data_IF_006041127743
#
_entry.id   IF_006041127743
#
_cell.length_a   1.000
_cell.length_b   1.000
_cell.length_c   1.000
_cell.angle_alpha   90.00
_cell.angle_beta   90.00
_cell.angle_gamma   90.00
#
_symmetry.space_group_name_H-M   'P 1'
#
loop_
_entity.id
_entity.type
_entity.pdbx_description
1 polymer ?
#
# COMPACT_ATOMS: atom_id res chain seq x y z
N UNK A 1 32.95 17.94 8.94
CA UNK A 1 34.08 19.24 9.50
C UNK A 1 35.66 19.14 8.67
N UNK A 2 36.14 19.92 9.30
CA UNK A 2 37.73 19.79 8.82
C UNK A 2 38.72 18.51 9.21
N UNK A 3 38.34 17.86 11.29
CA UNK A 3 38.44 16.72 11.44
C UNK A 3 37.99 15.74 10.90
N UNK A 4 36.59 15.56 10.27
CA UNK A 4 36.10 14.54 9.43
C UNK A 4 35.00 13.93 10.56
N UNK A 5 34.37 14.78 11.12
CA UNK A 5 33.33 14.68 11.48
C UNK A 5 31.82 14.90 10.75
N UNK A 6 31.50 14.43 11.04
CA UNK A 6 29.70 14.07 10.47
C UNK A 6 29.01 15.19 10.99
N UNK A 7 29.15 16.43 10.25
CA UNK A 7 28.44 17.94 10.59
C UNK A 7 27.00 17.79 10.01
N UNK A 8 26.52 16.99 9.29
CA UNK A 8 25.06 17.07 8.61
C UNK A 8 24.76 16.09 8.23
N UNK A 9 24.07 15.27 8.30
CA UNK A 9 22.97 14.19 7.48
C UNK A 9 21.99 14.81 6.30
N UNK A 10 22.16 14.38 4.98
CA UNK A 10 21.49 14.95 4.48
C UNK A 10 20.37 13.44 3.96
N UNK A 11 19.21 13.50 4.07
CA UNK A 11 18.23 12.51 3.33
C UNK A 11 17.77 12.94 1.51
N UNK A 12 18.05 12.18 0.83
CA UNK A 12 18.03 12.07 -0.46
C UNK A 12 16.66 11.39 -0.86
N UNK A 13 15.47 11.49 -1.15
CA UNK A 13 14.11 10.64 -1.70
C UNK A 13 13.78 11.37 -3.08
N UNK A 14 13.53 10.11 -3.28
CA UNK A 14 13.41 9.97 -5.00
C UNK A 14 11.75 9.32 -4.99
N UNK A 15 10.70 9.86 -5.44
CA UNK A 15 9.44 9.51 -5.56
C UNK A 15 8.73 9.40 -7.18
N UNK A 16 8.23 8.59 -7.57
CA UNK A 16 7.45 8.34 -8.79
C UNK A 16 6.44 9.30 -9.21
N UNK A 17 5.58 9.36 -9.68
CA UNK A 17 4.13 10.15 -9.95
C UNK A 17 3.11 9.67 -8.97
N UNK A 18 2.90 10.40 -8.17
CA UNK A 18 1.25 10.22 -7.39
C UNK A 18 0.10 10.67 -8.22
N UNK A 19 -1.05 10.68 -7.76
CA UNK A 19 -2.49 10.62 -8.17
C UNK A 19 -2.09 12.71 -7.64
N UNK A 20 -3.22 13.18 -8.63
CA UNK A 20 -3.26 14.55 -8.31
C UNK A 20 -3.80 15.00 -6.99
N UNK A 21 -3.69 16.13 -6.32
CA UNK A 21 -3.73 15.86 -4.86
C UNK A 21 -3.43 14.86 -4.01
N UNK A 22 -2.62 13.83 -4.33
CA UNK A 22 -2.48 13.07 -3.18
C UNK A 22 -0.54 13.32 -2.59
N UNK A 23 -0.24 13.35 -1.40
CA UNK A 23 0.19 13.69 -0.72
C UNK A 23 1.64 12.43 -0.62
N UNK A 24 2.77 11.79 -0.51
CA UNK A 24 3.50 11.00 0.28
C UNK A 24 3.90 11.47 1.65
N UNK A 25 3.96 9.95 2.29
CA UNK A 25 4.45 10.23 3.07
C UNK A 25 5.17 8.84 3.61
N UNK A 26 6.08 9.14 4.82
CA UNK A 26 7.39 7.97 4.97
C UNK A 26 6.09 6.86 5.90
N UNK A 27 5.93 5.80 5.39
CA UNK A 27 4.95 4.57 6.37
C UNK A 27 6.32 2.82 5.85
N UNK A 28 6.08 2.89 7.15
CA UNK A 28 5.98 3.21 8.70
C UNK A 28 6.53 4.57 8.63
N UNK A 29 5.50 5.19 9.80
CA UNK A 29 5.78 6.52 10.28
C UNK A 29 7.61 6.84 10.15
N UNK A 30 7.75 7.52 9.70
CA UNK A 30 9.67 8.00 9.84
C UNK A 30 10.46 7.32 9.30
N UNK A 31 10.05 5.60 8.94
CA UNK A 31 10.75 4.73 8.96
C UNK A 31 10.74 3.87 7.80
N UNK A 32 9.84 3.92 7.19
CA UNK A 32 9.88 3.56 5.89
C UNK A 32 9.97 4.15 4.17
N UNK A 33 9.30 3.75 3.24
CA UNK A 33 9.51 4.48 1.85
C UNK A 33 8.28 5.48 2.08
N UNK A 34 8.06 6.06 0.94
CA UNK A 34 7.47 7.10 0.38
C UNK A 34 6.20 6.21 0.09
N UNK A 35 5.02 6.22 0.33
CA UNK A 35 3.88 5.91 0.49
C UNK A 35 2.54 6.95 0.16
N UNK A 36 1.49 6.59 -0.56
CA UNK A 36 0.62 7.45 -1.03
C UNK A 36 -0.35 7.43 0.52
N UNK A 37 0.10 9.45 0.86
CA UNK A 37 -0.72 9.87 2.28
C UNK A 37 -1.90 9.92 2.27
N UNK A 38 -2.85 9.48 2.95
CA UNK A 38 -4.21 9.69 3.41
C UNK A 38 -4.51 10.93 3.79
N UNK A 39 -3.65 11.68 4.40
CA UNK A 39 -4.22 13.00 4.43
C UNK A 39 -2.64 13.86 4.00
N UNK A 40 -2.69 15.72 4.12
CA UNK A 40 -1.22 16.16 4.58
C UNK A 40 -0.94 16.12 5.79
N UNK A 41 0.38 15.10 6.31
CA UNK A 41 0.35 14.79 7.52
C UNK A 41 1.82 15.89 8.29
N UNK A 42 1.50 17.46 7.93
CA UNK A 42 2.32 17.96 8.26
C UNK A 42 2.14 18.69 9.49
N UNK A 43 3.63 18.10 10.60
CA UNK A 43 3.20 17.73 12.33
C UNK A 43 2.64 16.91 12.59
N UNK A 44 2.00 15.39 11.80
CA UNK A 44 0.87 14.64 12.30
C UNK A 44 1.67 13.20 12.27
N UNK A 45 1.23 12.08 12.84
CA UNK A 45 1.64 10.86 12.35
C UNK A 45 1.79 10.88 10.58
N UNK A 46 1.92 9.96 10.29
CA UNK A 46 1.99 9.86 8.68
C UNK A 46 1.01 8.39 8.88
N UNK A 47 0.09 8.31 7.49
CA UNK A 47 -0.89 7.48 7.52
C UNK A 47 -0.60 7.22 6.01
N UNK A 48 -0.68 5.42 5.47
CA UNK A 48 -1.07 5.56 4.07
C UNK A 48 -2.52 5.07 3.99
N UNK A 49 -3.20 5.89 2.86
CA UNK A 49 -3.73 5.11 1.92
C UNK A 49 -3.69 3.83 1.78
N UNK A 50 -4.86 3.00 1.03
CA UNK A 50 -4.68 1.67 1.07
C UNK A 50 -4.61 1.71 -0.76
N UNK A 51 -3.81 0.90 -1.12
CA UNK A 51 -3.45 0.68 -2.80
C UNK A 51 -4.79 1.36 -3.87
N UNK A 52 -4.45 1.47 -5.03
CA UNK A 52 -5.82 1.51 -6.00
C UNK A 52 -6.20 0.37 -6.38
N UNK A 53 -7.04 0.77 -7.22
CA UNK A 53 -8.38 -0.84 -6.77
C UNK A 53 -7.79 -1.81 -7.64
N UNK A 54 -6.61 -2.06 -8.70
CA UNK A 54 -6.19 -3.27 -8.70
C UNK A 54 -4.36 -3.24 -8.35
N UNK A 55 -3.94 -4.15 -7.71
CA UNK A 55 -2.47 -4.52 -6.95
C UNK A 55 -1.84 -5.83 -7.02
N UNK A 56 -0.73 -6.09 -6.86
CA UNK A 56 0.22 -7.00 -6.85
C UNK A 56 -0.51 -8.37 -6.02
N UNK A 57 -0.85 -9.31 -5.96
CA UNK A 57 -1.35 -10.20 -4.84
C UNK A 57 -0.58 -11.32 -4.75
N UNK A 58 0.21 -11.61 -6.18
CA UNK A 58 1.20 -12.94 -5.86
C UNK A 58 2.52 -13.04 -6.99
N UNK A 59 2.94 -13.15 -6.53
CA UNK A 59 4.65 -13.41 -7.48
C UNK A 59 5.31 -14.50 -7.11
N UNK A 60 5.23 -15.46 -8.77
CA UNK A 60 5.98 -16.85 -8.66
C UNK A 60 7.41 -16.28 -9.44
N UNK A 61 8.45 -16.25 -7.96
CA UNK A 61 9.84 -15.50 -8.99
C UNK A 61 10.62 -16.82 -8.40
N UNK A 62 10.81 -17.88 -7.83
CA UNK A 62 11.36 -19.25 -8.28
C UNK A 62 10.65 -20.48 -8.08
N UNK A 63 9.96 -20.65 -8.69
CA UNK A 63 9.27 -22.01 -9.76
C UNK A 63 9.73 -23.41 -9.23
N UNK A 64 9.23 -24.26 -9.05
CA UNK A 64 10.23 -25.35 -8.94
C UNK A 64 10.11 -25.81 -10.26
N UNK A 65 11.17 -27.06 -10.20
CA UNK A 65 11.50 -27.15 -11.78
C UNK A 65 9.99 -28.05 -12.24
N UNK A 66 9.69 -28.31 -13.53
CA UNK A 66 8.76 -28.67 -14.18
C UNK A 66 8.16 -30.37 -13.86
N UNK A 67 7.33 -30.58 -13.55
CA UNK A 67 7.25 -31.79 -12.78
C UNK A 67 7.14 -33.11 -14.55
N UNK A 68 7.14 -34.16 -14.15
CA UNK A 68 7.17 -34.99 -15.33
C UNK A 68 5.84 -35.02 -16.14
N UNK A 69 4.77 -35.05 -15.71
CA UNK A 69 3.47 -34.63 -15.86
C UNK A 69 3.20 -33.31 -16.97
N UNK A 70 3.70 -32.24 -16.59
CA UNK A 70 3.86 -31.10 -17.50
C UNK A 70 5.26 -31.31 -18.40
N UNK A 71 5.79 -32.06 -18.28
CA UNK A 71 7.11 -32.07 -19.74
C UNK A 71 6.56 -33.02 -20.65
N UNK A 72 5.64 -34.08 -20.00
CA UNK A 72 4.97 -35.30 -20.89
C UNK A 72 4.12 -34.25 -21.90
N UNK A 73 3.72 -33.31 -21.84
CA UNK A 73 2.53 -31.95 -21.96
C UNK A 73 3.84 -31.50 -23.17
N UNK A 74 4.43 -30.91 -23.06
CA UNK A 74 5.47 -29.80 -23.32
C UNK A 74 7.13 -30.14 -22.91
N UNK A 75 7.46 -30.94 -23.41
CA UNK A 75 8.71 -31.39 -23.03
C UNK A 75 9.91 -30.40 -23.29
N UNK A 76 9.89 -28.87 -23.70
CA UNK A 76 10.69 -27.79 -23.86
C UNK A 76 10.36 -26.62 -22.73
N UNK A 77 9.15 -27.29 -21.67
CA UNK A 77 9.00 -26.55 -20.36
C UNK A 77 10.06 -25.64 -19.38
N UNK A 78 10.24 -24.82 -19.42
CA UNK A 78 11.86 -24.31 -18.29
C UNK A 78 11.14 -23.93 -16.88
N UNK A 79 12.32 -23.28 -16.05
CA UNK A 79 11.39 -23.41 -14.69
C UNK A 79 11.07 -21.31 -14.95
N UNK A 80 11.83 -20.96 -15.68
CA UNK A 80 11.47 -19.76 -16.13
C UNK A 80 9.86 -18.91 -16.80
N UNK A 81 9.57 -20.60 -17.39
CA UNK A 81 8.36 -20.63 -18.16
C UNK A 81 7.24 -20.92 -17.27
N UNK A 82 7.51 -21.26 -16.06
CA UNK A 82 6.87 -20.82 -14.26
C UNK A 82 6.14 -19.48 -14.01
N UNK A 83 7.27 -18.93 -14.16
CA UNK A 83 7.01 -17.82 -13.68
C UNK A 83 5.77 -16.60 -13.84
N UNK A 84 4.84 -15.68 -12.23
CA UNK A 84 4.09 -14.85 -13.52
C UNK A 84 3.80 -14.05 -12.09
N UNK A 85 3.38 -12.94 -12.69
CA UNK A 85 2.91 -11.87 -11.43
C UNK A 85 1.37 -11.84 -11.79
N UNK A 86 0.84 -12.23 -10.25
CA UNK A 86 -0.66 -12.18 -10.06
C UNK A 86 -0.87 -9.94 -9.89
N UNK A 87 -2.08 -10.28 -10.51
CA UNK A 87 -3.02 -8.96 -10.38
C UNK A 87 -4.31 -9.45 -10.07
N UNK A 88 -4.99 -8.58 -9.21
CA UNK A 88 -5.82 -8.33 -8.68
C UNK A 88 -6.79 -7.54 -8.07
N UNK A 89 -7.88 -7.44 -9.00
CA UNK A 89 -9.50 -5.85 -8.57
C UNK A 89 -9.90 -5.70 -7.69
N UNK A 90 -9.28 -5.56 -6.66
CA UNK A 90 -9.82 -5.54 -4.74
C UNK A 90 -11.22 -4.90 -4.63
N UNK A 91 -11.55 -3.91 -5.50
CA UNK A 91 -12.82 -3.62 -5.62
C UNK A 91 -14.14 -4.03 -5.66
N UNK A 92 -15.45 -3.29 -5.38
CA UNK A 92 -16.42 -4.21 -5.90
C UNK A 92 -16.88 -3.81 -7.32
N UNK A 93 -15.61 -2.88 -8.31
CA UNK A 93 -16.24 -2.65 -9.66
C UNK A 93 -15.65 -3.28 -10.67
N UNK A 94 -15.96 -3.27 -11.99
CA UNK A 94 -15.11 -3.32 -12.99
C UNK A 94 -14.05 -2.50 -12.75
N UNK A 95 -13.10 -3.01 -13.14
CA UNK A 95 -11.48 -1.75 -13.93
C UNK A 95 -11.52 -2.26 -15.01
N UNK A 96 -11.37 -1.31 -15.89
CA UNK A 96 -10.85 -0.99 -17.32
C UNK A 96 -9.33 -0.67 -17.05
N UNK A 97 -8.68 -2.33 -17.29
CA UNK A 97 -7.12 -1.90 -17.54
C UNK A 97 -6.12 -1.05 -18.86
N UNK A 98 -7.08 -1.23 -19.78
CA UNK A 98 -6.43 0.63 -20.74
C UNK A 98 -5.42 1.29 -20.11
N UNK A 99 -4.11 1.42 -20.82
CA UNK A 99 -3.08 2.44 -20.10
C UNK A 99 -2.57 1.63 -18.87
N UNK A 100 -3.18 0.66 -18.50
CA UNK A 100 -2.36 0.06 -17.18
C UNK A 100 -1.26 -0.76 -17.70
N UNK A 101 0.00 -0.49 -16.78
CA UNK A 101 1.51 -0.99 -17.21
C UNK A 101 1.90 -1.87 -15.93
N UNK A 102 2.63 -2.87 -16.16
CA UNK A 102 3.81 -3.88 -14.89
C UNK A 102 4.85 -2.83 -15.33
N UNK A 103 5.55 -2.49 -14.48
CA UNK A 103 6.94 -1.79 -14.82
C UNK A 103 8.41 -2.75 -13.68
N UNK A 104 9.71 -2.64 -14.52
CA UNK A 104 10.52 -2.91 -13.57
C UNK A 104 11.43 -3.94 -13.84
N UNK A 105 11.07 -5.26 -12.99
CA UNK A 105 12.08 -6.41 -13.54
C UNK A 105 11.30 -7.23 -14.60
N UNK A 106 10.00 -7.17 -15.13
CA UNK A 106 9.00 -7.02 -15.92
C UNK A 106 8.14 -6.05 -16.33
N UNK A 107 8.51 -5.84 -17.94
CA UNK A 107 7.75 -4.76 -18.46
C UNK A 107 6.26 -5.25 -19.36
N UNK A 108 5.24 -4.93 -18.85
CA UNK A 108 4.12 -5.44 -19.95
C UNK A 108 3.12 -4.53 -19.86
N UNK A 109 2.77 -3.97 -21.21
CA UNK A 109 1.14 -2.86 -21.11
C UNK A 109 -0.09 -4.50 -21.33
N UNK A 110 -1.10 -3.67 -20.73
CA UNK A 110 -2.64 -4.72 -20.06
C UNK A 110 -3.39 -3.67 -21.67
N UNK A 111 -3.54 -5.10 -22.46
CA UNK A 111 -4.52 -4.68 -23.30
C UNK A 111 -5.58 -3.76 -23.28
N UNK A 112 -5.79 -2.52 -24.07
CA UNK A 112 -6.83 -1.65 -24.32
C UNK A 112 -8.07 -2.39 -24.42
N UNK A 113 -9.04 -1.68 -23.42
CA UNK A 113 -10.20 -2.74 -23.39
C UNK A 113 -10.65 -3.82 -22.28
N UNK A 114 -9.25 -4.17 -21.86
CA UNK A 114 -9.64 -5.59 -20.92
C UNK A 114 -10.20 -4.92 -19.59
N UNK A 115 -11.24 -5.40 -19.12
CA UNK A 115 -11.83 -5.32 -18.40
C UNK A 115 -11.63 -6.56 -16.94
N UNK A 116 -10.49 -5.87 -15.91
CA UNK A 116 -11.12 -6.91 -14.68
C UNK A 116 -12.27 -6.55 -13.67
N UNK A 117 -13.46 -8.09 -13.51
CA UNK A 117 -14.33 -7.75 -12.68
C UNK A 117 -14.29 -8.05 -11.23
N UNK A 118 -15.23 -6.91 -10.64
CA UNK A 118 -15.30 -7.59 -8.66
C UNK A 118 -14.47 -8.45 -8.15
N UNK A 119 -13.50 -8.49 -7.46
CA UNK A 119 -12.69 -9.50 -6.75
C UNK A 119 -11.88 -10.52 -7.95
N UNK A 120 -11.66 -10.87 -9.21
CA UNK A 120 -11.35 -10.83 -10.65
C UNK A 120 -9.55 -11.09 -10.14
N UNK A 121 -8.87 -11.89 -10.45
CA UNK A 121 -7.75 -12.30 -10.50
C UNK A 121 -6.92 -12.44 -12.08
N UNK A 122 -5.90 -11.74 -12.37
CA UNK A 122 -5.76 -12.65 -13.55
C UNK A 122 -3.71 -12.61 -13.35
N UNK A 123 -3.42 -13.12 -13.80
CA UNK A 123 -1.86 -13.83 -14.34
C UNK A 123 -1.50 -13.31 -15.35
N UNK A 124 0.09 -12.59 -14.83
CA UNK A 124 0.86 -11.88 -16.54
C UNK A 124 1.93 -13.00 -16.56
N UNK A 125 2.30 -13.81 -17.95
CA UNK A 125 2.66 -14.62 -17.80
C UNK A 125 3.89 -13.72 -18.45
N UNK A 126 5.79 -15.19 -18.90
CA UNK A 126 6.46 -14.56 -19.14
C UNK A 126 6.23 -15.00 -21.07
N UNK A 127 5.36 -15.48 -21.39
CA UNK A 127 4.80 -15.67 -22.74
C UNK A 127 3.29 -15.19 -23.22
N UNK A 128 2.89 -15.14 -24.46
CA UNK A 128 1.68 -14.84 -24.55
C UNK A 128 0.96 -16.10 -24.81
N UNK A 129 -0.18 -16.19 -23.99
CA UNK A 129 -0.92 -17.08 -23.66
C UNK A 129 -2.35 -17.23 -24.73
N UNK A 130 -2.42 -16.01 -25.53
CA UNK A 130 -3.13 -16.08 -26.87
C UNK A 130 -2.48 -16.62 -28.10
N UNK A 131 -1.44 -16.20 -28.20
CA UNK A 131 -0.81 -16.99 -29.05
C UNK A 131 -0.63 -18.40 -29.24
N UNK A 132 -1.28 -18.84 -30.72
CA UNK A 132 -1.70 -19.95 -30.88
C UNK A 132 -0.18 -21.22 -30.85
N UNK A 133 0.82 -20.29 -31.27
CA UNK A 133 2.37 -21.21 -30.98
C UNK A 133 2.60 -21.59 -29.65
N UNK A 134 1.67 -21.13 -28.42
CA UNK A 134 2.33 -21.73 -27.53
C UNK A 134 0.84 -21.97 -26.52
N UNK A 135 -0.10 -22.84 -27.15
CA UNK A 135 -1.18 -23.68 -26.78
C UNK A 135 -0.60 -24.58 -25.86
N UNK A 136 0.44 -25.34 -26.36
CA UNK A 136 1.12 -26.73 -25.59
C UNK A 136 1.43 -26.42 -24.41
N UNK A 137 2.42 -25.21 -24.56
CA UNK A 137 2.81 -24.43 -23.19
C UNK A 137 1.98 -24.55 -22.23
N UNK A 138 1.29 -23.50 -22.77
CA UNK A 138 -0.25 -23.11 -21.74
C UNK A 138 -1.03 -24.51 -20.86
N UNK A 139 -0.95 -25.47 -22.04
CA UNK A 139 -1.82 -26.28 -21.47
C UNK A 139 -0.96 -27.17 -20.34
N UNK A 140 0.41 -26.98 -20.65
CA UNK A 140 1.35 -27.56 -19.40
C UNK A 140 1.28 -27.24 -18.10
N UNK A 141 0.79 -25.89 -18.50
CA UNK A 141 0.63 -25.03 -16.99
C UNK A 141 -0.51 -25.19 -15.91
N UNK A 142 -1.61 -25.93 -16.64
CA UNK A 142 -2.21 -26.66 -16.04
C UNK A 142 -3.78 -25.63 -15.58
N UNK A 143 -3.60 -23.84 -15.60
CA UNK A 143 -4.16 -23.06 -15.25
C UNK A 143 -5.77 -23.52 -15.29
N UNK A 144 -6.61 -22.99 -15.13
CA UNK A 144 -8.41 -23.42 -15.42
C UNK A 144 -9.27 -22.50 -15.07
N UNK A 145 -10.03 -21.57 -15.59
CA UNK A 145 -11.18 -20.45 -15.28
C UNK A 145 -10.24 -19.60 -14.88
N UNK A 146 -8.64 -19.36 -14.57
CA UNK A 146 -8.00 -18.03 -14.44
C UNK A 146 -7.93 -17.71 -15.75
N UNK A 147 -7.73 -16.01 -15.66
CA UNK A 147 -7.77 -15.50 -16.48
C UNK A 147 -5.93 -15.10 -17.02
N UNK A 148 -5.69 -14.81 -18.28
CA UNK A 148 -4.37 -14.91 -18.96
C UNK A 148 -3.65 -13.46 -19.25
N UNK A 149 -3.02 -12.95 -19.01
CA UNK A 149 -1.98 -12.08 -20.12
C UNK A 149 -1.02 -12.29 -20.01
N UNK A 150 0.04 -11.63 -21.17
CA UNK A 150 1.64 -12.70 -21.21
C UNK A 150 2.38 -11.84 -22.11
N UNK A 151 3.44 -12.21 -22.05
CA UNK A 151 4.49 -11.98 -22.85
C UNK A 151 5.26 -10.96 -22.49
N UNK A 152 5.51 -10.75 -21.12
CA UNK A 152 5.78 -9.67 -20.47
C UNK A 152 7.69 -9.48 -21.20
N UNK A 153 8.26 -8.07 -20.93
CA UNK A 153 9.75 -8.35 -21.15
C UNK A 153 10.59 -8.79 -20.06
N UNK A 154 11.36 -9.29 -19.90
CA UNK A 154 12.38 -9.00 -18.66
C UNK A 154 12.05 -10.69 -18.18
N UNK A 155 12.46 -10.96 -17.20
CA UNK A 155 12.43 -12.22 -15.97
C UNK A 155 12.30 -11.88 -14.82
N UNK A 156 11.87 -12.41 -13.77
CA UNK A 156 11.59 -11.95 -12.42
C UNK A 156 13.23 -12.77 -11.76
N UNK A 157 13.74 -11.62 -11.05
CA UNK A 157 14.96 -11.91 -10.09
C UNK A 157 14.92 -13.35 -9.02
N UNK A 158 15.29 -13.84 -8.50
CA UNK A 158 15.22 -14.83 -7.78
C UNK A 158 15.78 -14.21 -6.04
N UNK A 159 16.38 -13.19 -6.37
CA UNK A 159 17.26 -12.45 -5.36
C UNK A 159 15.84 -11.37 -4.94
N UNK A 160 16.05 -10.64 -5.92
CA UNK A 160 15.51 -9.29 -5.33
C UNK A 160 15.21 -8.52 -6.75
N UNK A 161 13.73 -8.08 -6.41
CA UNK A 161 13.03 -7.24 -7.64
C UNK A 161 12.41 -5.74 -7.41
N UNK A 162 11.91 -4.71 -8.11
CA UNK A 162 11.08 -4.12 -7.84
C UNK A 162 9.88 -4.13 -8.94
N UNK A 163 8.92 -4.55 -8.45
CA UNK A 163 7.57 -4.18 -9.36
C UNK A 163 6.71 -3.25 -9.18
N UNK A 164 6.44 -2.40 -9.85
CA UNK A 164 5.12 -1.57 -10.11
C UNK A 164 4.77 -1.56 -10.80
N UNK A 165 3.21 -2.32 -10.60
CA UNK A 165 1.81 -1.47 -11.39
C UNK A 165 1.68 -0.13 -11.07
N UNK A 166 1.51 0.32 -12.46
CA UNK A 166 0.79 1.92 -12.82
C UNK A 166 -0.64 2.30 -13.50
N UNK A 167 -1.13 3.07 -13.03
CA UNK A 167 -2.33 3.04 -13.59
C UNK A 167 -2.66 4.11 -14.69
N UNK A 168 -3.20 4.52 -15.31
CA UNK A 168 -3.56 6.07 -15.62
C UNK A 168 -3.79 6.91 -14.95
N UNK A 169 -3.83 8.52 -14.93
CA UNK A 169 -4.00 9.12 -14.09
C UNK A 169 -5.07 10.43 -15.52
N UNK A 170 -5.08 10.85 -14.81
CA UNK A 170 -6.14 12.36 -15.24
C UNK A 170 -4.83 13.12 -16.65
N UNK A 171 -5.21 13.06 -17.86
CA UNK A 171 -4.13 14.20 -18.66
C UNK A 171 -4.78 15.42 -18.12
N UNK A 172 -3.23 16.25 -18.10
CA UNK A 172 -2.99 17.44 -17.72
C UNK A 172 -4.11 18.48 -18.51
N UNK A 173 -4.60 19.13 -17.90
CA UNK A 173 -5.28 20.52 -19.12
C UNK A 173 -4.78 21.17 -20.05
N UNK A 174 -3.18 21.38 -19.53
CA UNK A 174 -2.29 22.23 -20.72
C UNK A 174 -1.32 21.05 -21.81
N UNK A 175 -1.90 20.23 -21.57
CA UNK A 175 -1.69 18.46 -22.28
C UNK A 175 -2.52 17.17 -22.45
N UNK A 176 -3.53 17.92 -22.85
CA UNK A 176 -4.69 16.74 -22.90
C UNK A 176 -3.93 15.29 -23.54
N UNK A 177 -3.48 15.60 -24.26
CA UNK A 177 -2.73 13.98 -25.02
C UNK A 177 -1.84 12.93 -24.26
N UNK A 178 -1.40 13.91 -23.49
CA UNK A 178 -0.48 12.92 -22.30
C UNK A 178 -1.20 11.90 -21.39
N UNK A 179 -0.86 10.91 -21.12
CA UNK A 179 -1.45 9.69 -20.36
C UNK A 179 -0.53 9.65 -19.16
N UNK A 180 -0.73 10.10 -18.09
CA UNK A 180 0.20 10.19 -16.92
C UNK A 180 -0.18 8.96 -16.13
N UNK A 181 0.66 8.46 -16.21
CA UNK A 181 0.91 7.05 -15.38
C UNK A 181 1.30 7.26 -13.96
N UNK A 182 0.94 6.89 -12.84
CA UNK A 182 1.13 6.46 -11.62
C UNK A 182 1.04 5.54 -10.61
N UNK A 183 1.98 5.47 -9.64
CA UNK A 183 1.70 4.19 -8.75
C UNK A 183 0.56 3.59 -8.48
N UNK A 184 -0.04 2.36 -8.45
CA UNK A 184 -1.36 2.19 -8.40
C UNK A 184 -0.99 0.67 -6.78
N UNK A 185 0.79 0.35 -7.04
CA UNK A 185 1.19 -0.93 -6.13
C UNK A 185 2.69 -0.79 -6.56
N UNK A 186 3.18 -0.86 -5.46
CA UNK A 186 4.77 -1.18 -5.47
C UNK A 186 5.02 -2.10 -4.24
N UNK A 187 5.66 -3.43 -5.41
CA UNK A 187 6.64 -4.49 -4.57
C UNK A 187 8.59 -4.61 -4.65
N UNK A 188 8.50 -4.47 -3.32
CA UNK A 188 10.44 -4.56 -3.58
C UNK A 188 10.36 -5.68 -2.74
N UNK A 189 10.23 -6.79 -3.27
CA UNK A 189 11.13 -8.10 -2.65
C UNK A 189 12.64 -8.92 -2.23
N UNK A 190 12.33 -9.39 -1.56
CA UNK A 190 13.97 -9.36 -0.96
C UNK A 190 14.08 -11.40 -0.75
N UNK A 191 15.70 -11.39 -0.46
CA UNK A 191 15.67 -13.08 -0.32
C UNK A 191 16.08 -13.38 1.02
N UNK A 192 16.08 -12.22 1.72
CA UNK A 192 16.40 -12.30 2.96
C UNK A 192 15.19 -11.45 3.83
N UNK A 193 15.38 -12.16 5.45
CA UNK A 193 14.22 -11.61 6.08
C UNK A 193 14.47 -10.43 6.42
N UNK A 194 13.48 -9.84 6.22
CA UNK A 194 11.79 -10.08 6.61
C UNK A 194 11.17 -10.79 6.11
N UNK A 195 11.62 -10.41 4.56
CA UNK A 195 10.79 -11.37 3.31
C UNK A 195 10.38 -12.60 3.70
N UNK A 196 9.24 -13.70 3.16
CA UNK A 196 9.21 -14.98 3.15
C UNK A 196 10.08 -15.41 2.63
N UNK A 197 10.63 -16.46 3.20
CA UNK A 197 11.94 -17.51 2.80
C UNK A 197 11.67 -19.00 2.30
N UNK A 198 10.40 -18.80 1.99
CA UNK A 198 9.97 -20.67 1.99
C UNK A 198 8.81 -20.28 0.88
N UNK A 199 8.87 -21.36 0.07
CA UNK A 199 7.59 -21.70 -1.41
C UNK A 199 8.39 -21.48 -2.57
N UNK A 200 7.32 -20.82 -3.51
CA UNK A 200 7.96 -20.38 -4.97
C UNK A 200 7.47 -19.26 -4.91
N UNK A 201 7.05 -18.64 -4.35
CA UNK A 201 6.95 -16.73 -4.82
C UNK A 201 6.22 -16.37 -3.05
N UNK A 202 5.93 -15.17 -3.29
CA UNK A 202 4.76 -14.88 -2.11
C UNK A 202 3.56 -14.21 -2.59
N UNK A 203 2.47 -14.67 -1.66
CA UNK A 203 1.13 -14.15 -2.24
C UNK A 203 0.71 -13.03 -0.92
N UNK A 204 -0.35 -12.39 -1.29
CA UNK A 204 -0.67 -11.34 -0.34
C UNK A 204 -1.23 -11.53 0.56
N UNK A 205 -1.44 -11.18 1.79
CA UNK A 205 -2.43 -11.58 2.86
C UNK A 205 -3.51 -10.64 3.37
N UNK A 206 -3.77 -9.39 2.25
CA UNK A 206 -4.38 -8.27 2.30
C UNK A 206 -4.42 -7.43 1.55
N UNK A 207 -5.40 -6.79 0.91
CA UNK A 207 -5.50 -6.19 0.03
C UNK A 207 -5.28 -4.51 0.38
N UNK A 208 -5.45 -3.71 1.65
CA UNK A 208 -4.82 -2.91 2.17
C UNK A 208 -3.40 -2.50 2.51
N UNK A 209 -2.66 -3.67 2.69
CA UNK A 209 -1.53 -3.41 3.12
C UNK A 209 -0.66 -3.17 2.10
N UNK A 210 0.15 -2.43 2.10
CA UNK A 210 0.86 -1.90 1.05
C UNK A 210 2.41 -3.19 0.50
N UNK A 211 2.28 -3.01 -0.62
CA UNK A 211 3.16 -4.44 -1.26
C UNK A 211 4.44 -4.19 -0.74
N UNK A 212 4.86 -2.92 -0.32
CA UNK A 212 6.43 -2.88 -0.55
C UNK A 212 7.13 -3.21 1.15
N UNK A 213 6.21 -3.87 1.95
CA UNK A 213 6.22 -3.99 3.35
C UNK A 213 6.21 -5.67 2.91
N UNK A 214 7.21 -6.13 3.68
CA UNK A 214 7.48 -7.64 4.15
C UNK A 214 6.26 -8.12 4.54
N UNK A 215 5.53 -7.45 5.95
CA UNK A 215 4.61 -8.30 6.47
C UNK A 215 3.55 -8.25 5.68
N UNK A 216 3.52 -7.64 4.77
CA UNK A 216 2.06 -8.01 3.74
C UNK A 216 2.11 -9.46 3.29
N UNK A 217 2.98 -9.61 3.05
CA UNK A 217 3.60 -11.07 2.13
C UNK A 217 3.27 -12.56 3.19
N UNK A 218 3.26 -13.64 1.99
CA UNK A 218 3.56 -14.89 2.81
C UNK A 218 4.42 -15.71 1.74
N UNK A 219 4.85 -16.92 2.34
CA UNK A 219 5.75 -17.57 1.48
C UNK A 219 4.99 -18.72 0.61
N UNK A 220 3.46 -18.34 0.19
CA UNK A 220 2.42 -19.31 -0.40
C UNK A 220 2.79 -18.89 -2.09
N UNK A 221 2.56 -20.06 -2.58
CA UNK A 221 1.60 -19.43 -4.34
C UNK A 221 0.41 -20.04 -4.24
N UNK A 222 -0.93 -19.63 -4.82
CA UNK A 222 -1.88 -19.95 -5.30
C UNK A 222 -2.43 -19.28 -6.27
N UNK A 223 -2.06 -19.68 -7.38
CA UNK A 223 -1.97 -18.78 -8.54
C UNK A 223 -3.80 -18.99 -9.38
N UNK A 224 -4.07 -17.99 -9.63
CA UNK A 224 -5.83 -17.69 -9.92
C UNK A 224 -6.56 -17.52 -8.70
N UNK A 225 -5.98 -17.18 -7.38
CA UNK A 225 -6.34 -17.50 -6.23
C UNK A 225 -6.31 -16.57 -5.18
N UNK A 226 -7.07 -15.35 -4.98
CA UNK A 226 -6.60 -14.96 -3.59
C UNK A 226 -7.42 -15.13 -2.22
N UNK A 227 -6.23 -15.11 -1.11
CA UNK A 227 -6.97 -15.88 -0.15
C UNK A 227 -6.38 -15.20 1.04
N UNK A 228 -6.92 -13.80 1.00
CA UNK A 228 -6.81 -12.81 2.27
C UNK A 228 -7.32 -13.32 3.45
N UNK A 229 -6.77 -13.01 4.14
CA UNK A 229 -7.70 -13.22 5.71
C UNK A 229 -8.45 -12.03 5.82
N UNK A 230 -9.53 -12.46 6.05
CA UNK A 230 -10.66 -11.32 6.12
C UNK A 230 -9.96 -11.23 7.88
N UNK A 231 -10.31 -9.30 8.10
CA UNK A 231 -10.38 -9.06 9.40
C UNK A 231 -11.19 -10.01 10.02
N UNK A 232 -11.05 -11.25 10.81
CA UNK A 232 -11.79 -11.37 11.56
C UNK A 232 -11.60 -11.55 13.39
N UNK A 233 -12.37 -10.03 13.45
CA UNK A 233 -12.18 -9.32 14.83
C UNK A 233 -12.30 -8.43 14.58
N UNK A 234 -12.35 -7.77 13.89
CA UNK A 234 -12.55 -5.94 13.88
C UNK A 234 -10.33 -5.68 13.71
N UNK A 235 -10.13 -6.29 13.14
CA UNK A 235 -8.26 -5.79 12.73
C UNK A 235 -8.33 -5.78 11.19
N UNK A 236 -9.03 -4.38 10.88
CA UNK A 236 -9.10 -4.20 9.53
C UNK A 236 -7.88 -3.20 8.73
N UNK A 237 -6.80 -3.26 9.72
CA UNK A 237 -5.24 -2.75 9.06
C UNK A 237 -4.71 -3.76 8.88
N UNK A 238 -4.57 -5.08 9.64
CA UNK A 238 -3.78 -6.42 9.12
C UNK A 238 -2.47 -6.75 9.36
N UNK A 239 -2.66 -5.49 10.97
CA UNK A 239 -1.34 -5.51 11.77
C UNK A 239 -0.84 -6.41 12.85
N UNK A 240 -2.50 -7.23 12.95
CA UNK A 240 -2.76 -8.09 14.43
C UNK A 240 -3.18 -7.81 15.35
N UNK A 241 -3.67 -6.27 15.60
CA UNK A 241 -3.79 -5.43 16.34
C UNK A 241 -5.45 -4.88 16.22
N UNK A 242 -6.57 -4.89 17.23
CA UNK A 242 -7.33 -4.05 16.88
C UNK A 242 -7.57 -2.63 17.72
N UNK A 243 -7.76 -1.91 17.13
CA UNK A 243 -7.17 -0.60 17.92
C UNK A 243 -7.71 0.61 17.36
N UNK A 244 -7.18 1.77 17.68
CA UNK A 244 -8.01 2.49 16.95
C UNK A 244 -7.77 3.29 15.35
N UNK A 245 -6.24 2.71 14.96
CA UNK A 245 -5.81 2.69 13.75
C UNK A 245 -6.52 2.24 12.58
N UNK A 246 -7.56 1.04 13.57
CA UNK A 246 -8.79 0.25 12.41
C UNK A 246 -10.23 1.73 12.46
N UNK A 247 -10.14 1.69 13.29
CA UNK A 247 -11.57 2.71 13.14
C UNK A 247 -10.67 4.19 12.36
N UNK A 248 -9.69 4.88 12.26
CA UNK A 248 -9.04 5.86 11.32
C UNK A 248 -8.87 5.05 10.20
N UNK A 249 -9.05 4.09 9.81
CA UNK A 249 -8.70 3.42 8.41
C UNK A 249 -10.03 3.13 7.88
N UNK A 250 -11.19 2.95 9.10
CA UNK A 250 -12.36 3.09 8.11
C UNK A 250 -12.74 4.31 7.79
N UNK A 251 -12.69 5.59 8.93
CA UNK A 251 -12.76 6.85 8.41
C UNK A 251 -12.43 7.19 7.68
N UNK A 252 -11.23 7.01 7.03
CA UNK A 252 -10.51 7.26 6.11
C UNK A 252 -11.20 6.87 4.97
N UNK A 253 -11.56 5.72 4.96
CA UNK A 253 -12.36 4.99 3.64
C UNK A 253 -13.40 5.74 3.21
N UNK A 254 -14.25 5.99 4.43
CA UNK A 254 -15.66 7.10 4.37
C UNK A 254 -15.49 7.95 3.73
N UNK A 255 -14.31 8.66 4.07
CA UNK A 255 -13.82 9.99 2.97
C UNK A 255 -13.24 10.36 1.70
N UNK A 256 -13.84 8.73 1.23
CA UNK A 256 -12.97 8.57 -0.22
C UNK A 256 -11.76 8.52 -0.75
N UNK A 257 -11.32 8.28 0.60
CA UNK A 257 -9.36 8.24 0.12
C UNK A 257 -9.21 6.93 -0.48
N UNK A 258 -9.99 5.78 -0.21
CA UNK A 258 -9.72 4.44 -0.75
C UNK A 258 -10.06 4.20 -2.06
N UNK A 259 -9.75 3.25 -2.77
CA UNK A 259 -11.00 2.53 -3.73
C UNK A 259 -12.28 2.48 -3.38
N UNK A 260 -13.30 2.84 -4.21
CA UNK A 260 -14.88 2.44 -4.10
C UNK A 260 -15.23 0.88 -3.31
N UNK A 261 -15.53 0.69 -2.24
CA UNK A 261 -15.93 -0.03 -1.80
C UNK A 261 -14.66 -1.43 -1.58
N UNK A 262 -13.98 -1.26 -0.21
CA UNK A 262 -13.06 -2.72 -0.25
C UNK A 262 -13.87 -3.28 1.21
N UNK A 263 -14.19 -4.84 0.35
CA UNK A 263 -14.78 -5.66 0.80
C UNK A 263 -14.86 -6.03 2.33
N UNK A 264 -12.99 -5.66 2.39
CA UNK A 264 -12.61 -6.44 3.67
C UNK A 264 -12.82 -5.15 5.01
N UNK A 265 -13.42 -4.36 4.27
CA UNK A 265 -13.89 -2.84 5.05
C UNK A 265 -15.33 -2.90 5.92
N UNK A 266 -15.89 -4.17 5.11
CA UNK A 266 -17.44 -4.57 5.62
C UNK A 266 -17.01 -5.40 7.26
N UNK A 267 -17.20 -5.23 7.72
CA UNK A 267 -16.64 -5.54 9.55
C UNK A 267 -18.06 -6.19 9.85
N UNK A 268 -19.48 -5.18 9.85
CA UNK A 268 -20.58 -5.78 9.83
C UNK A 268 -20.97 -7.37 9.06
N UNK A 269 -20.61 -7.17 7.94
CA UNK A 269 -20.67 -8.43 7.24
C UNK A 269 -22.09 -8.25 6.17
N UNK A 270 -22.25 -6.84 6.10
CA UNK A 270 -24.11 -6.55 5.46
C UNK A 270 -23.59 -6.65 3.84
N UNK A 271 -22.11 -6.57 3.74
CA UNK A 271 -22.38 -6.24 2.24
C UNK A 271 -21.93 -5.09 1.77
N UNK A 272 -21.69 -3.48 2.06
CA UNK A 272 -21.67 -2.76 2.41
C UNK A 272 -20.36 -1.52 3.10
N UNK A 273 -19.61 -1.11 2.90
CA UNK A 273 -19.04 -0.69 3.62
C UNK A 273 -19.59 0.92 4.11
N UNK A 274 -19.76 1.56 5.38
CA UNK A 274 -20.39 2.46 5.83
C UNK A 274 -20.63 3.04 7.06
N UNK A 275 -21.00 3.45 7.65
CA UNK A 275 -20.61 4.06 9.10
C UNK A 275 -21.52 3.03 9.97
N UNK A 276 -22.03 1.90 9.95
CA UNK A 276 -22.57 1.00 10.25
C UNK A 276 -21.21 0.10 10.57
N UNK A 277 -20.01 0.34 9.94
CA UNK A 277 -18.81 -0.18 10.09
C UNK A 277 -18.10 -0.40 11.23
N UNK A 278 -18.18 1.45 11.04
CA UNK A 278 -17.28 1.87 12.07
C UNK A 278 -18.18 1.52 13.99
N UNK A 279 -19.56 2.00 13.73
CA UNK A 279 -20.43 1.94 14.55
C UNK A 279 -20.09 0.30 15.84
N UNK A 280 -20.11 -0.80 14.46
CA UNK A 280 -19.65 -2.50 14.80
C UNK A 280 -18.36 -2.90 15.30
N UNK A 281 -17.53 -2.25 14.59
CA UNK A 281 -15.79 -1.60 14.89
C UNK A 281 -16.20 -1.64 16.68
N UNK A 282 -16.38 -0.43 16.94
CA UNK A 282 -16.39 0.40 18.00
C UNK A 282 -16.74 0.04 19.50
N UNK A 283 -18.18 -0.76 18.72
CA UNK A 283 -18.83 -1.59 20.09
C UNK A 283 -19.26 -3.14 20.43
N UNK A 284 -18.72 -3.88 19.13
CA UNK A 284 -19.01 -4.95 18.94
C UNK A 284 -17.75 -5.50 19.30
N UNK A 285 -16.28 -4.70 18.19
CA UNK A 285 -15.35 -5.83 18.08
C UNK A 285 -14.16 -5.12 19.40
N UNK A 286 -14.26 -3.69 19.82
CA UNK A 286 -13.57 -3.20 20.86
C UNK A 286 -14.13 -3.42 22.03
N UNK A 287 -15.42 -3.19 22.01
CA UNK A 287 -16.35 -3.42 23.24
C UNK A 287 -16.71 -2.02 23.70
N UNK A 288 -15.94 -1.18 23.53
CA UNK A 288 -16.31 -0.04 23.83
C UNK A 288 -17.18 1.38 23.32
N UNK A 289 -17.43 2.21 24.01
CA UNK A 289 -18.03 3.96 23.93
C UNK A 289 -17.31 4.70 23.03
N UNK A 290 -18.35 4.91 22.18
CA UNK A 290 -17.78 6.64 22.04
C UNK A 290 -17.33 7.41 22.53
N UNK A 291 -16.38 8.46 22.27
CA UNK A 291 -15.60 9.18 23.84
C UNK A 291 -14.54 8.49 24.43
N UNK A 292 -14.45 6.82 24.45
CA UNK A 292 -12.83 6.39 24.93
C UNK A 292 -12.14 6.57 23.65
N UNK A 293 -11.20 7.39 24.29
CA UNK A 293 -9.77 7.70 23.38
C UNK A 293 -9.29 6.43 23.63
N UNK A 294 -8.76 6.26 24.88
CA UNK A 294 -7.35 5.55 25.27
C UNK A 294 -7.57 3.80 25.11
N UNK A 295 -8.96 3.35 24.49
CA UNK A 295 -9.48 2.05 24.07
C UNK A 295 -9.50 1.38 25.59
N UNK A 296 -9.71 1.49 27.26
CA UNK A 296 -9.96 1.25 28.16
C UNK A 296 -11.11 0.35 28.53
N UNK A 297 -12.33 0.88 27.72
CA UNK A 297 -13.13 0.37 27.84
C UNK A 297 -14.23 1.78 28.69
N UNK A 298 -13.67 2.37 29.17
CA UNK A 298 -14.25 3.87 30.10
C UNK A 298 -14.31 4.86 29.13
N UNK A 299 -15.59 5.74 29.45
CA UNK A 299 -15.58 7.06 29.07
C UNK A 299 -15.44 7.96 30.16
N UNK A 300 -13.86 8.48 30.66
CA UNK A 300 -14.08 9.01 31.85
C UNK A 300 -12.88 10.46 31.56
N UNK A 301 -12.80 10.94 33.11
CA UNK A 301 -11.81 11.99 33.01
C UNK A 301 -10.13 11.82 32.00
N UNK A 302 -9.88 10.61 32.00
CA UNK A 302 -8.37 10.13 30.99
C UNK A 302 -8.65 10.29 29.85
N UNK A 303 -10.15 10.17 29.56
CA UNK A 303 -10.32 10.57 28.05
C UNK A 303 -10.10 12.09 27.55
N UNK A 304 -10.37 12.95 28.82
CA UNK A 304 -10.96 14.37 28.69
C UNK A 304 -8.92 14.90 29.00
N UNK A 305 -8.59 14.06 29.47
CA UNK A 305 -6.87 14.72 29.31
C UNK A 305 -6.50 14.75 27.77
N UNK A 306 -6.63 13.57 26.94
CA UNK A 306 -6.20 13.58 25.57
C UNK A 306 -6.94 14.69 24.90
N UNK A 307 -8.13 14.85 25.07
CA UNK A 307 -9.06 16.05 24.43
C UNK A 307 -8.00 17.47 24.90
N UNK A 308 -7.86 17.75 26.08
CA UNK A 308 -7.50 19.03 26.67
C UNK A 308 -5.64 19.13 25.98
N UNK A 309 -5.12 18.02 25.65
CA UNK A 309 -3.53 17.74 24.95
C UNK A 309 -3.78 18.32 23.46
N UNK A 310 -4.66 17.72 23.18
CA UNK A 310 -5.38 17.66 20.96
C UNK A 310 -6.14 18.46 20.91
N UNK A 311 -6.72 19.04 21.67
CA UNK A 311 -7.75 20.26 20.98
C UNK A 311 -7.62 21.34 20.20
N UNK A 312 -8.12 21.56 19.51
CA UNK A 312 -7.65 22.41 17.64
C UNK A 312 -6.49 22.03 17.23
N UNK A 313 -5.90 20.81 17.47
CA UNK A 313 -5.12 20.49 16.28
C UNK A 313 -5.89 19.70 15.11
N UNK A 314 -5.41 19.71 13.90
CA UNK A 314 -5.45 19.25 12.48
C UNK A 314 -4.79 18.01 12.48
N UNK A 315 -4.45 17.28 13.20
CA UNK A 315 -3.98 15.70 13.40
C UNK A 315 -4.80 14.78 13.65
N UNK A 316 -6.41 15.01 13.97
CA UNK A 316 -7.42 13.96 14.57
C UNK A 316 -7.00 12.91 14.37
N UNK A 317 -7.31 12.10 15.16
CA UNK A 317 -7.60 10.57 15.02
C UNK A 317 -8.24 9.79 16.44
N UNK A 318 -8.55 8.79 16.62
CA UNK A 318 -9.79 8.11 17.34
C UNK A 318 -8.60 8.26 18.77
N UNK A 319 -7.31 8.03 18.40
CA UNK A 319 -6.60 7.87 19.51
C UNK A 319 -6.26 9.31 20.34
N UNK A 320 -6.32 10.88 19.45
CA UNK A 320 -6.35 12.22 19.99
C UNK A 320 -7.24 12.94 20.10
N UNK A 321 -8.62 11.99 20.09
CA UNK A 321 -9.94 12.42 20.54
C UNK A 321 -10.63 13.21 19.42
N UNK A 322 -10.32 12.40 18.40
CA UNK A 322 -11.37 12.83 16.89
C UNK A 322 -12.23 11.54 16.91
N UNK A 323 -13.50 12.01 17.14
CA UNK A 323 -14.62 10.68 17.07
C UNK A 323 -15.53 10.65 16.16
N UNK A 324 -15.05 12.07 15.43
CA UNK A 324 -16.27 11.99 14.18
C UNK A 324 -15.36 11.81 13.09
N UNK A 325 -13.97 11.66 12.67
CA UNK A 325 -13.74 10.86 11.49
C UNK A 325 -13.07 12.81 10.31
N UNK A 326 -13.42 13.59 11.06
CA UNK A 326 -13.48 14.81 10.45
C UNK A 326 -12.05 15.68 10.77
N UNK A 327 -11.09 14.75 11.11
CA UNK A 327 -9.61 15.43 10.89
C UNK A 327 -9.11 16.82 12.12
N UNK A 328 -10.10 17.05 12.73
CA UNK A 328 -10.38 18.24 13.31
C UNK A 328 -10.36 17.28 15.08
N UNK A 329 -9.94 18.04 16.02
CA UNK A 329 -10.02 17.64 17.49
C UNK A 329 -11.08 19.26 17.64
N UNK A 330 -12.61 19.40 17.73
CA UNK A 330 -13.45 20.55 18.38
C UNK A 330 -14.14 20.19 19.15
N UNK A 331 -15.24 20.66 18.96
CA UNK A 331 -16.31 21.07 19.99
C UNK A 331 -17.20 19.58 19.62
N UNK A 332 -17.21 19.43 18.73
CA UNK A 332 -17.97 17.70 18.07
C UNK A 332 -17.84 16.91 19.06
N UNK A 333 -16.75 16.66 18.81
CA UNK A 333 -15.50 15.31 19.50
C UNK A 333 -16.05 15.07 20.72
N UNK A 334 -15.68 16.66 21.47
CA UNK A 334 -15.90 16.60 22.80
C UNK A 334 -17.22 16.37 23.17
N UNK A 335 -18.47 16.60 22.28
CA UNK A 335 -19.90 16.15 22.35
C UNK A 335 -19.69 14.69 22.24
N UNK A 336 -19.41 14.29 21.78
CA UNK A 336 -19.59 12.46 21.45
C UNK A 336 -19.21 11.89 22.86
N UNK A 337 -18.24 12.30 23.51
CA UNK A 337 -17.20 12.31 25.07
C UNK A 337 -18.18 12.67 25.81
N UNK A 338 -18.70 13.93 25.75
CA UNK A 338 -19.57 14.52 27.09
C UNK A 338 -21.39 13.29 26.67
N UNK A 339 -21.68 12.58 25.76
CA UNK A 339 -22.57 12.37 25.96
C UNK A 339 -22.94 10.93 26.41
N UNK A 340 -21.26 10.54 26.36
CA UNK A 340 -21.46 8.91 26.57
C UNK A 340 -20.78 8.89 27.89
N UNK A 341 -20.04 9.59 29.03
CA UNK A 341 -19.32 10.02 29.70
C UNK A 341 -20.25 9.21 30.78
N UNK A 342 -19.57 8.24 31.47
CA UNK A 342 -20.50 7.86 32.46
C UNK A 342 -21.36 6.50 32.58
N UNK A 343 -21.65 6.68 31.16
CA UNK A 343 -22.11 4.92 30.81
C UNK A 343 -21.29 3.70 30.69
N UNK A 344 -19.97 3.75 31.31
CA UNK A 344 -19.29 2.80 31.11
C UNK A 344 -19.81 1.98 32.41
N UNK A 345 -20.24 1.15 32.52
CA UNK A 345 -20.47 -0.01 33.44
C UNK A 345 -19.29 -0.54 34.79
N UNK A 346 -19.20 0.94 35.87
CA UNK A 346 -18.75 0.96 36.66
C UNK A 346 -18.67 2.16 37.23
N UNK A 347 -18.97 3.17 37.28
CA UNK A 347 -19.50 4.45 37.55
C UNK A 347 -20.65 4.55 37.70
N UNK A 348 -20.88 4.97 39.46
CA UNK A 348 -22.44 5.04 39.96
C UNK A 348 -23.16 6.03 39.28
N UNK A 349 -23.78 5.46 37.94
CA UNK A 349 -24.87 6.42 37.92
C UNK A 349 -25.68 7.77 38.59
N UNK A 350 -25.81 9.03 38.14
CA UNK A 350 -26.79 9.49 38.61
C UNK A 350 -27.84 9.32 37.80
N UNK A 351 -29.12 8.97 38.68
CA UNK A 351 -30.29 9.02 38.64
C UNK A 351 -31.05 9.75 37.69
N UNK A 352 -31.68 9.63 36.61
CA UNK A 352 -32.79 10.29 35.52
C UNK A 352 -32.16 11.38 34.69
N UNK A 353 -31.46 11.40 33.48
CA UNK A 353 -32.22 12.28 32.22
C UNK A 353 -32.55 11.72 31.04
N UNK A 354 -34.02 11.21 30.72
CA UNK A 354 -34.52 11.86 29.41
C UNK A 354 -33.48 10.81 28.03
N UNK A 355 -34.63 9.65 27.88
CA UNK A 355 -34.04 9.63 26.31
C UNK A 355 -34.10 10.19 25.65
N UNK A 356 -32.69 10.29 25.07
CA UNK A 356 -32.87 11.08 23.72
C UNK A 356 -32.37 9.87 22.91
N UNK A 357 -32.83 9.66 21.53
CA UNK A 357 -32.48 8.65 20.87
C UNK A 357 -30.78 9.39 19.80
N UNK A 358 -30.15 8.63 19.44
CA UNK A 358 -29.01 9.21 19.23
C UNK A 358 -28.76 9.42 17.15
N UNK A 359 -30.16 9.19 16.78
CA UNK A 359 -30.12 8.79 15.44
C UNK A 359 -30.25 9.91 14.67
N UNK A 360 -30.00 11.28 14.81
CA UNK A 360 -30.48 12.08 14.25
C UNK A 360 -29.04 13.18 13.43
N UNK A 361 -28.05 12.56 14.45
CA UNK A 361 -26.46 13.40 13.16
C UNK A 361 -25.70 12.86 12.63
N UNK A 362 -26.15 11.71 11.61
CA UNK A 362 -25.35 11.04 10.33
C UNK A 362 -26.53 11.81 9.14
N UNK A 363 -26.69 13.26 9.16
CA UNK A 363 -27.07 13.61 7.85
C UNK A 363 -25.71 14.00 7.74
N UNK A 364 -25.00 12.87 6.23
CA UNK A 364 -24.26 13.43 5.72
C UNK A 364 -26.07 14.17 4.94
N UNK A 365 -24.99 15.40 4.43
CA UNK A 365 -26.08 15.90 3.13
C UNK A 365 -25.92 15.13 1.55
N UNK A 366 -27.11 14.51 1.92
CA UNK A 366 -27.21 13.88 0.57
C UNK A 366 -28.72 13.62 -0.17
N UNK A 367 -28.71 14.82 -0.89
CA UNK A 367 -29.92 14.30 -1.90
C UNK A 367 -29.86 13.12 -2.70
N UNK A 368 -31.12 12.04 -1.98
CA UNK A 368 -31.73 11.49 -2.87
C UNK A 368 -32.65 10.38 -1.99
N UNK A 369 -34.10 10.45 -2.17
CA UNK A 369 -35.15 10.29 -1.27
C UNK A 369 -35.47 8.60 -1.61
N UNK A 370 -35.53 8.03 -0.45
CA UNK A 370 -36.58 7.13 -0.47
C UNK A 370 -37.06 5.93 0.45
N UNK A 371 -38.06 6.22 1.55
CA UNK A 371 -39.29 5.13 1.75
C UNK A 371 -38.53 3.99 2.79
N UNK A 372 -40.09 4.02 3.94
CA UNK A 372 -39.30 2.74 5.61
C UNK A 372 -40.50 1.81 5.33
N UNK A 373 -39.84 1.08 5.82
CA UNK A 373 -40.99 0.54 6.85
C UNK A 373 -40.09 -1.18 7.49
N UNK A 374 -39.44 -1.07 9.05
CA UNK A 374 -40.41 -1.50 9.89
C UNK A 374 -40.39 -2.69 10.07
N UNK A 375 -39.45 -3.29 11.47
CA UNK A 375 -39.70 -4.79 12.17
C UNK A 375 -39.41 -4.88 13.31
N UNK A 376 -40.46 -5.22 14.10
CA UNK A 376 -41.08 -5.35 15.39
C UNK A 376 -39.46 -6.60 16.00
N UNK A 377 -38.86 -6.06 17.37
CA UNK A 377 -38.31 -6.77 18.54
C UNK A 377 -39.19 -7.65 19.00
N UNK A 378 -38.82 -8.80 19.39
CA UNK A 378 -39.10 -9.96 20.39
C UNK A 378 -37.79 -10.10 21.35
N UNK A 379 -37.61 -10.63 22.29
CA UNK A 379 -36.20 -10.89 23.14
C UNK A 379 -36.78 -11.40 23.67
N UNK A 380 -35.80 -12.34 24.94
CA UNK A 380 -35.05 -13.53 24.28
C UNK A 380 -35.35 -14.24 25.49
N UNK A 381 -34.60 -16.01 25.32
CA UNK A 381 -34.13 -16.61 26.61
C UNK A 381 -32.90 -17.33 26.52
N UNK A 382 -32.51 -17.49 27.52
CA UNK A 382 -30.98 -17.85 27.68
C UNK A 382 -30.72 -19.32 28.04
N UNK A 383 -29.29 -19.88 28.46
CA UNK A 383 -29.16 -21.11 28.66
C UNK A 383 -27.43 -20.68 29.12
N UNK A 384 -27.63 -20.97 30.09
CA UNK A 384 -26.16 -21.35 30.66
C UNK A 384 -25.29 -22.89 30.55
N UNK A 385 -23.95 -22.70 30.44
CA UNK A 385 -23.52 -24.14 30.91
C UNK A 385 -21.98 -23.38 32.01
N UNK A 386 -22.02 -24.34 32.79
CA UNK A 386 -20.51 -24.58 33.80
C UNK A 386 -19.59 -25.54 33.43
N UNK A 387 -18.60 -25.35 33.66
CA UNK A 387 -18.01 -26.10 34.07
C UNK A 387 -16.35 -25.78 35.18
N UNK A 388 -16.12 -26.42 36.37
CA UNK A 388 -15.10 -26.19 37.15
C UNK A 388 -14.34 -26.19 36.73
N UNK A 389 -12.95 -25.56 36.95
CA UNK A 389 -11.39 -25.74 38.03
C UNK A 389 -10.07 -26.79 37.59
N UNK A 390 -9.57 -26.14 37.31
CA UNK A 390 -8.08 -26.85 38.65
C UNK A 390 -7.22 -25.66 38.36
N UNK A 391 -6.49 -25.65 39.63
CA UNK A 391 -5.19 -24.67 40.39
C UNK A 391 -3.64 -24.18 40.00
N UNK A 392 -3.58 -22.78 40.09
CA UNK A 392 -2.03 -22.56 40.27
C UNK A 392 -0.29 -23.40 39.87
N UNK A 393 0.02 -22.34 39.36
CA UNK A 393 1.97 -22.36 39.56
C UNK A 393 2.54 -20.93 39.63
N UNK A 394 3.21 -20.49 40.43
CA UNK A 394 3.60 -18.98 40.77
C UNK A 394 5.36 -19.30 40.37
N UNK A 395 5.42 -17.72 40.10
CA UNK A 395 6.83 -17.37 39.92
C UNK A 395 7.89 -17.42 39.12
N UNK A 396 8.39 -16.84 37.82
CA UNK A 396 9.52 -16.10 38.04
C UNK A 396 10.18 -14.99 37.06
N UNK A 397 10.75 -13.97 37.85
CA UNK A 397 11.03 -12.35 37.52
C UNK A 397 12.37 -12.90 35.80
N UNK A 398 12.40 -12.15 34.97
CA UNK A 398 13.23 -12.59 34.19
C UNK A 398 14.96 -11.65 34.34
N UNK A 399 16.02 -13.00 33.45
CA UNK A 399 17.35 -12.25 33.53
C UNK A 399 17.39 -12.10 32.36
N UNK A 400 18.71 -11.17 32.61
CA UNK A 400 19.48 -9.88 31.74
C UNK A 400 20.27 -10.69 30.47
N UNK A 401 20.00 -10.86 29.72
CA UNK A 401 20.54 -11.10 28.73
C UNK A 401 20.15 -10.64 27.37
N UNK A 402 19.45 -9.45 27.34
CA UNK A 402 18.81 -8.77 26.05
C UNK A 402 19.94 -7.65 25.26
N UNK A 403 21.48 -7.45 25.94
CA UNK A 403 21.93 -6.27 25.63
C UNK A 403 23.44 -6.58 25.18
N UNK A 404 23.59 -8.16 24.49
CA UNK A 404 24.85 -8.13 23.58
C UNK A 404 24.35 -8.71 22.16
N UNK A 405 22.89 -8.43 21.65
CA UNK A 405 22.23 -8.95 20.32
C UNK A 405 22.22 -7.63 19.49
N UNK A 406 22.63 -6.40 20.24
CA UNK A 406 22.30 -5.37 19.18
C UNK A 406 23.44 -4.58 18.38
N UNK A 407 24.74 -5.25 19.19
CA UNK A 407 25.94 -4.66 18.08
C UNK A 407 26.23 -5.28 17.23
N UNK A 408 26.08 -7.02 16.84
CA UNK A 408 25.97 -7.55 16.00
C UNK A 408 25.46 -7.96 14.82
N UNK A 409 23.87 -6.82 14.90
CA UNK A 409 23.15 -6.70 14.00
C UNK A 409 23.82 -5.71 12.97
N UNK A 410 24.30 -4.73 13.75
CA UNK A 410 24.85 -3.12 12.59
C UNK A 410 26.23 -3.04 11.81
N UNK A 411 26.91 -4.17 12.40
CA UNK A 411 28.19 -4.60 11.85
C UNK A 411 27.87 -5.67 10.64
N UNK A 412 26.25 -6.43 10.52
CA UNK A 412 26.48 -6.62 9.17
C UNK A 412 25.65 -6.30 8.01
N UNK A 413 24.75 -5.23 8.52
CA UNK A 413 24.50 -4.20 7.56
C UNK A 413 25.16 -3.45 6.79
N UNK A 414 25.89 -2.86 7.61
CA UNK A 414 27.39 -2.18 7.19
C UNK A 414 28.06 -2.98 6.18
N UNK A 415 28.29 -4.09 5.95
CA UNK A 415 28.75 -4.76 5.20
C UNK A 415 28.02 -5.11 3.85
N UNK A 416 27.35 -5.33 3.70
CA UNK A 416 26.11 -5.96 2.79
C UNK A 416 26.28 -4.68 1.87
N UNK A 417 25.84 -3.11 2.06
CA UNK A 417 25.97 -1.71 1.46
C UNK A 417 27.37 -1.58 0.63
N UNK A 418 28.36 -2.12 1.45
CA UNK A 418 29.66 -2.08 0.95
C UNK A 418 30.28 -2.63 -0.38
N UNK A 419 29.38 -4.25 -0.59
CA UNK A 419 29.87 -4.87 -1.17
C UNK A 419 28.98 -4.51 -2.85
N UNK A 420 28.15 -3.99 -2.90
CA UNK A 420 27.33 -3.42 -3.66
C UNK A 420 27.82 -2.44 -4.68
N UNK A 421 29.12 -1.78 -3.91
CA UNK A 421 29.77 -0.83 -4.96
C UNK A 421 30.62 -1.39 -5.85
N UNK A 422 31.47 -2.22 -5.32
CA UNK A 422 32.87 -2.89 -6.10
C UNK A 422 32.66 -3.54 -7.31
N UNK A 423 31.21 -3.81 -7.98
CA UNK A 423 30.81 -3.96 -8.85
C UNK A 423 30.73 -3.56 -10.31
N UNK A 424 30.81 -2.06 -10.35
CA UNK A 424 30.77 -1.21 -11.18
C UNK A 424 31.80 -0.61 -11.73
N UNK A 425 33.07 -0.78 -11.68
CA UNK A 425 34.27 -0.24 -11.82
C UNK A 425 35.30 -1.50 -12.72
N UNK A 426 34.87 -1.92 -14.26
CA UNK A 426 35.66 -2.52 -14.81
C UNK A 426 36.68 -1.26 -15.75
N UNK A 427 38.06 -1.44 -15.84
CA UNK A 427 38.47 -0.53 -16.09
C UNK A 427 39.14 -0.07 -17.56
N UNK A 428 39.14 1.29 -17.70
CA UNK A 428 39.31 1.59 -19.40
C UNK A 428 40.48 1.30 -19.55
N UNK A 429 40.29 0.44 -20.75
CA UNK A 429 41.74 -0.21 -21.81
C UNK A 429 42.15 1.42 -22.40
N UNK A 430 43.45 1.93 -22.21
CA UNK A 430 43.82 2.72 -23.20
C UNK A 430 44.32 2.51 -24.68
N UNK A 431 43.78 2.97 -25.59
CA UNK A 431 44.33 2.55 -27.12
C UNK A 431 45.00 3.77 -27.63
N UNK A 432 46.37 3.41 -27.97
CA UNK A 432 47.40 5.23 -28.21
C UNK A 432 47.17 6.04 -29.39
N UNK A 433 47.73 6.69 -29.26
CA UNK A 433 47.63 8.32 -29.99
C UNK A 433 48.35 8.07 -31.53
N UNK A 434 47.36 8.58 -32.70
CA UNK A 434 48.57 9.12 -33.33
C UNK A 434 48.23 9.88 -34.18
N UNK A 435 49.00 10.57 -35.23
CA UNK A 435 49.14 12.16 -35.28
C UNK A 435 48.69 12.76 -36.11
N UNK A 436 49.23 14.38 -35.27
CA UNK A 436 48.39 15.86 -36.37
C UNK A 436 48.78 15.55 -37.56
N UNK A 437 47.95 16.12 -38.67
CA UNK A 437 48.01 16.66 -39.77
C UNK A 437 47.14 17.69 -40.77
N UNK A 438 47.09 18.45 -40.73
CA UNK A 438 47.78 19.86 -41.40
C UNK A 438 46.62 21.06 -41.46
N UNK A 439 47.01 22.01 -41.55
CA UNK A 439 46.47 23.76 -40.95
C UNK A 439 46.72 24.12 -43.09
N UNK A 440 45.99 24.45 -43.43
CA UNK A 440 45.92 25.65 -44.66
C UNK A 440 46.08 25.27 -45.88
N UNK A 441 45.15 26.00 -47.38
CA UNK A 441 45.47 26.54 -48.22
C UNK A 441 44.15 27.19 -48.41
N UNK A 442 44.18 28.06 -49.07
CA UNK A 442 43.14 29.22 -49.58
C UNK A 442 42.85 29.06 -50.96
N UNK A 443 41.63 29.27 -50.96
CA UNK A 443 41.38 29.95 -53.01
C UNK A 443 40.21 29.78 -53.46
N UNK A 444 38.89 30.49 -53.07
CA UNK A 444 37.81 31.13 -54.46
C UNK A 444 36.93 30.31 -55.13
N UNK A 445 35.84 30.61 -55.53
CA UNK A 445 35.20 29.83 -55.94
C UNK A 445 33.46 30.24 -55.52
N UNK A 446 33.05 31.38 -56.05
CA UNK A 446 31.37 32.23 -56.12
C UNK A 446 30.50 31.45 -56.33
N UNK A 447 29.40 31.72 -56.05
CA UNK A 447 28.12 31.98 -56.41
C UNK A 447 27.23 30.55 -55.44
N UNK A 448 25.87 30.62 -55.22
CA UNK A 448 24.85 32.25 -55.26
C UNK A 448 23.82 30.94 -54.92
N UNK A 449 22.39 32.01 -54.37
CA UNK A 449 21.03 31.76 -53.70
C UNK A 449 21.34 31.31 -52.17
N UNK A 450 20.36 30.91 -51.21
CA UNK A 450 19.09 32.22 -51.37
C UNK A 450 18.04 31.69 -49.47
N UNK A 451 17.93 33.15 -49.13
CA UNK A 451 16.73 32.51 -48.06
C UNK A 451 17.18 32.54 -46.20
N UNK A 452 17.03 33.57 -45.92
CA UNK A 452 16.34 33.85 -44.65
C UNK A 452 17.14 34.76 -43.80
N UNK A 453 15.23 35.88 -43.68
CA UNK A 453 15.44 36.84 -42.33
C UNK A 453 14.20 36.79 -42.09
N UNK A 454 14.05 36.79 -40.75
CA UNK A 454 13.14 37.03 -39.79
C UNK A 454 14.12 36.89 -38.33
N UNK A 455 13.94 38.23 -37.46
CA UNK A 455 15.05 38.05 -36.33
C UNK A 455 14.35 37.34 -35.02
N UNK A 456 15.56 36.88 -34.00
CA UNK A 456 14.96 36.11 -33.11
C UNK A 456 14.53 37.31 -31.84
N UNK A 457 13.77 36.56 -31.05
CA UNK A 457 13.63 37.22 -29.52
C UNK A 457 13.74 35.85 -28.85
N UNK A 458 14.52 36.19 -27.56
CA UNK A 458 14.93 35.43 -26.37
C UNK A 458 14.14 34.18 -25.87
N UNK A 459 14.27 32.72 -25.48
CA UNK A 459 14.33 32.08 -24.47
C UNK A 459 15.76 31.92 -24.08
N UNK A 460 15.28 32.41 -22.55
CA UNK A 460 16.45 32.08 -21.23
C UNK A 460 16.42 30.97 -21.20
N UNK A 461 17.87 30.25 -21.09
CA UNK A 461 18.34 28.98 -20.63
C UNK A 461 17.89 29.07 -19.16
N UNK A 462 18.10 27.76 -18.58
CA UNK A 462 18.69 27.40 -17.50
C UNK A 462 19.71 27.08 -17.83
N UNK A 463 20.72 27.08 -17.40
CA UNK A 463 22.16 26.31 -17.42
C UNK A 463 22.29 25.73 -16.00
N UNK A 464 22.66 24.23 -16.20
CA UNK A 464 23.34 23.18 -15.07
C UNK A 464 24.64 23.88 -14.73
N UNK A 465 24.57 24.80 -13.37
CA UNK A 465 25.52 24.89 -12.42
C UNK A 465 25.93 23.64 -11.92
N UNK A 466 27.57 22.79 -12.48
CA UNK A 466 28.50 22.57 -12.04
C UNK A 466 28.59 22.38 -10.80
N UNK A 467 29.07 20.95 -10.21
CA UNK A 467 29.66 20.27 -9.47
C UNK A 467 30.95 21.35 -8.62
N UNK A 468 30.79 21.49 -7.43
CA UNK A 468 31.83 21.98 -6.05
C UNK A 468 31.60 20.80 -5.27
N UNK A 469 32.90 20.43 -5.22
CA UNK A 469 33.01 19.24 -3.80
C UNK A 469 33.12 20.26 -2.75
N UNK A 470 32.47 20.12 -1.92
CA UNK A 470 32.94 20.08 -0.33
C UNK A 470 32.67 18.01 0.08
#
# INVERSE_FOLDING_TARGET
DDAGSVTYIVDDVHFAATLDGQGLARFPNAMGRLAPAARTTLGCTNRTVGLGPVLISEVNYRPTAPTPAQLAIYPALTVDDLEYVEVHNASASPIDLTDWRLRGGVDFDFPAGAVLMPNEVALVLPFNPENPANATRLAALGYVGVRLFGGYAGQLDDFSEELRLLRPDTPPVDNPTLVPHVIADLLVYDDVTPWPQVGTGISRVSPILLGDLSSSWTGASTPGAVAYTLPTGGDVTGDGVVNGEDIDLLFDHLAGKHSPQLLQLDVDGNGSVNANDVQYLVTVHLGTLWGDANLDGSVDGTDLNIWNQSRFSGCGSWSSFDFNGDTLVDVRDFNLWNANKFLSGGDGAPSSASTADPRATLAVDSDAAIVSASLVLDEPQASTHRMDGISTLRDRAPSRSRLRLLDSAFAKWYDSTHRNRERFEAPWVSRPAEPSATDETLADGQQDEDWTAVPRHRVSGYESLSKRRI
#
